data_IF_063693724619
#
_entry.id   IF_063693724619
#
_cell.length_a   1.000
_cell.length_b   1.000
_cell.length_c   1.000
_cell.angle_alpha   90.00
_cell.angle_beta   90.00
_cell.angle_gamma   90.00
#
_symmetry.space_group_name_H-M   'P 1'
#
loop_
_entity.id
_entity.type
_entity.pdbx_description
1 polymer ?
#
# COMPACT_ATOMS: atom_id res chain seq x y z
N UNK A 1 -13.67 -4.55 -2.24
CA UNK A 1 -15.43 -4.00 -2.28
C UNK A 1 -15.19 -2.70 -3.39
N UNK A 2 -16.28 -2.62 -3.98
CA UNK A 2 -16.54 -1.45 -5.16
C UNK A 2 -17.88 -1.50 -5.23
N UNK A 3 -18.11 -0.50 -4.91
CA UNK A 3 -19.99 -0.05 -5.07
C UNK A 3 -19.89 1.04 -6.45
N UNK A 4 -20.63 0.81 -7.66
CA UNK A 4 -21.08 1.78 -8.36
C UNK A 4 -21.86 2.97 -8.69
N UNK A 5 -22.28 3.88 -8.31
CA UNK A 5 -22.96 4.69 -8.28
C UNK A 5 -23.49 5.51 -9.88
N UNK A 6 -25.27 5.45 -10.22
CA UNK A 6 -25.59 5.99 -11.34
C UNK A 6 -26.39 7.14 -10.76
N UNK A 7 -24.88 8.20 -10.23
CA UNK A 7 -24.63 9.53 -9.84
C UNK A 7 -26.29 9.61 -8.24
N UNK A 8 -26.98 8.78 -7.94
CA UNK A 8 -28.23 8.92 -6.70
C UNK A 8 -28.32 8.11 -6.12
N UNK A 9 -27.59 6.85 -6.02
CA UNK A 9 -28.23 5.56 -5.29
C UNK A 9 -26.78 4.49 -5.82
N UNK A 10 -26.66 3.87 -4.51
CA UNK A 10 -25.97 2.88 -4.74
C UNK A 10 -25.99 1.57 -5.30
N UNK A 11 -25.65 1.11 -6.05
CA UNK A 11 -25.21 -0.66 -6.54
C UNK A 11 -25.78 -0.86 -5.44
N UNK A 12 -26.54 -2.22 -5.56
CA UNK A 12 -26.57 -3.61 -4.90
C UNK A 12 -25.27 -4.01 -4.65
N UNK A 13 -24.96 -4.78 -3.28
CA UNK A 13 -23.76 -5.46 -3.48
C UNK A 13 -23.44 -6.33 -4.52
N UNK A 14 -22.48 -6.34 -4.60
CA UNK A 14 -21.69 -7.41 -5.76
C UNK A 14 -20.43 -8.18 -5.43
N UNK A 15 -20.40 -9.40 -4.82
CA UNK A 15 -19.21 -10.53 -4.98
C UNK A 15 -17.75 -10.25 -6.15
N UNK A 16 -17.16 -10.04 -6.52
CA UNK A 16 -16.14 -10.01 -6.94
C UNK A 16 -16.11 -11.73 -7.46
N UNK A 17 -16.86 -11.84 -8.77
CA UNK A 17 -17.01 -12.99 -9.14
C UNK A 17 -15.53 -13.67 -9.29
N UNK A 18 -15.62 -15.20 -8.86
CA UNK A 18 -14.53 -15.74 -8.51
C UNK A 18 -13.36 -15.20 -7.75
N UNK A 19 -13.74 -14.71 -6.47
CA UNK A 19 -12.42 -14.25 -5.78
C UNK A 19 -11.65 -15.36 -5.22
N UNK A 20 -11.76 -16.42 -6.07
CA UNK A 20 -10.71 -17.29 -5.70
C UNK A 20 -10.46 -17.99 -4.24
N UNK A 21 -9.53 -18.96 -3.93
CA UNK A 21 -9.91 -19.43 -2.54
C UNK A 21 -10.20 -18.48 -1.84
N UNK A 22 -10.94 -18.75 -0.50
CA UNK A 22 -11.51 -18.00 0.28
C UNK A 22 -10.62 -17.71 1.25
N UNK A 23 -11.14 -15.77 1.12
CA UNK A 23 -10.39 -14.80 1.51
C UNK A 23 -9.45 -14.85 2.71
N UNK A 24 -8.52 -14.63 3.63
CA UNK A 24 -8.17 -14.65 4.60
C UNK A 24 -9.12 -13.40 5.15
N UNK A 25 -9.72 -13.50 6.49
CA UNK A 25 -10.00 -11.91 6.96
C UNK A 25 -8.69 -10.95 6.84
N UNK A 26 -8.90 -9.78 6.45
CA UNK A 26 -7.82 -8.76 6.64
C UNK A 26 -8.27 -7.66 5.39
N UNK A 27 -7.77 -6.27 4.96
CA UNK A 27 -8.23 -5.60 4.63
C UNK A 27 -7.48 -6.16 2.98
N UNK A 28 -8.34 -6.06 1.95
CA UNK A 28 -7.64 -5.57 0.60
C UNK A 28 -6.92 -4.67 0.05
N UNK A 29 -6.04 -4.53 -0.73
CA UNK A 29 -5.54 -3.62 -1.30
C UNK A 29 -5.70 -3.10 -2.66
N UNK A 30 -6.40 -2.09 -2.98
CA UNK A 30 -6.97 -1.29 -4.17
C UNK A 30 -5.53 -0.47 -4.77
N UNK A 31 -5.92 -0.15 -5.79
CA UNK A 31 -5.24 0.70 -6.92
C UNK A 31 -5.98 0.80 -8.36
N UNK A 32 -6.15 2.12 -8.80
CA UNK A 32 -7.42 2.60 -9.92
C UNK A 32 -5.99 3.54 -10.88
N UNK A 33 -6.39 3.06 -12.00
CA UNK A 33 -5.63 3.45 -13.36
C UNK A 33 -6.63 4.32 -13.35
N UNK A 34 -5.98 5.59 -14.23
CA UNK A 34 -6.64 6.70 -15.20
C UNK A 34 -7.33 6.31 -15.86
N UNK A 35 -7.62 5.27 -16.37
CA UNK A 35 -8.58 5.23 -17.10
C UNK A 35 -9.97 4.04 -16.82
N UNK A 36 -9.45 4.12 -15.30
CA UNK A 36 -10.74 3.24 -14.46
C UNK A 36 -10.30 1.65 -14.28
N UNK A 37 -9.78 1.53 -15.04
CA UNK A 37 -8.91 -0.37 -14.38
C UNK A 37 -8.70 0.07 -12.81
N UNK A 38 -9.44 -1.25 -12.00
CA UNK A 38 -9.26 -1.36 -10.69
C UNK A 38 -8.92 -2.56 -10.54
N UNK A 39 -7.85 -2.47 -9.54
CA UNK A 39 -6.84 -3.37 -9.66
C UNK A 39 -7.02 -4.18 -7.80
N UNK A 40 -7.41 -4.97 -7.74
CA UNK A 40 -7.66 -5.29 -6.19
C UNK A 40 -7.17 -6.76 -5.47
N UNK A 41 -6.41 -6.56 -4.51
CA UNK A 41 -5.23 -7.69 -3.88
C UNK A 41 -5.69 -8.05 -2.62
N UNK A 42 -5.70 -9.85 -2.57
CA UNK A 42 -5.94 -10.04 -0.88
C UNK A 42 -5.07 -11.20 -1.15
N UNK A 43 -5.18 -11.34 0.70
CA UNK A 43 -4.51 -12.62 0.69
C UNK A 43 -5.17 -14.11 0.88
N UNK A 44 -5.31 -15.05 0.57
CA UNK A 44 -5.99 -16.13 0.95
C UNK A 44 -5.19 -16.90 1.90
N UNK A 45 -6.70 -18.09 2.56
CA UNK A 45 -6.38 -18.89 3.38
C UNK A 45 -5.03 -19.63 3.16
N UNK A 46 -4.10 -19.89 2.07
CA UNK A 46 -2.62 -20.61 2.08
C UNK A 46 -1.98 -19.42 1.80
N UNK A 47 -2.27 -18.64 2.53
CA UNK A 47 -1.25 -17.10 2.18
C UNK A 47 -0.73 -17.19 0.91
N UNK A 48 -1.24 -16.69 -0.08
CA UNK A 48 -1.11 -16.27 -0.92
C UNK A 48 -1.60 -15.14 -1.36
N UNK A 49 -0.85 -14.24 -2.08
CA UNK A 49 -1.01 -12.76 -2.84
C UNK A 49 -1.76 -13.46 -4.10
N UNK A 50 -2.97 -12.70 -3.81
CA UNK A 50 -3.97 -12.96 -5.15
C UNK A 50 -4.55 -11.16 -5.79
N UNK A 51 -4.52 -11.33 -7.11
CA UNK A 51 -5.09 -10.51 -7.66
C UNK A 51 -6.14 -10.29 -8.78
N UNK A 52 -7.18 -9.47 -8.36
CA UNK A 52 -8.44 -9.51 -9.67
C UNK A 52 -8.53 -8.10 -10.18
N UNK A 53 -8.77 -8.10 -11.20
CA UNK A 53 -9.12 -6.84 -12.10
C UNK A 53 -10.67 -6.32 -12.82
N UNK A 54 -10.87 -5.15 -12.46
CA UNK A 54 -12.55 -4.63 -12.81
C UNK A 54 -12.42 -3.59 -13.78
N UNK A 55 -13.76 -3.63 -14.26
CA UNK A 55 -13.76 -2.51 -14.83
C UNK A 55 -14.68 -1.40 -14.01
N UNK A 56 -14.69 0.14 -14.50
CA UNK A 56 -15.71 1.18 -13.60
C UNK A 56 -17.47 0.60 -14.09
N UNK A 57 -17.31 -0.32 -15.21
CA UNK A 57 -19.00 -1.00 -14.98
C UNK A 57 -19.00 -1.94 -14.08
N UNK A 58 -18.10 -2.05 -13.41
CA UNK A 58 -18.15 -3.55 -12.70
C UNK A 58 -18.31 -4.55 -13.29
N UNK A 59 -17.33 -5.04 -14.38
CA UNK A 59 -17.09 -6.17 -14.78
C UNK A 59 -15.75 -7.02 -14.32
N UNK A 60 -15.56 -8.31 -14.19
CA UNK A 60 -14.04 -8.56 -13.43
C UNK A 60 -13.69 -9.43 -14.08
N UNK A 61 -12.41 -9.53 -14.61
CA UNK A 61 -11.97 -10.21 -15.28
C UNK A 61 -11.66 -12.16 -14.97
N UNK A 62 -12.05 -11.94 -13.31
CA UNK A 62 -11.38 -13.13 -12.39
C UNK A 62 -10.17 -13.35 -12.21
N UNK A 63 -9.72 -14.39 -11.38
CA UNK A 63 -8.28 -13.63 -10.33
C UNK A 63 -7.36 -14.69 -10.66
N UNK A 64 -6.49 -14.46 -10.30
CA UNK A 64 -4.44 -14.67 -10.74
C UNK A 64 -4.02 -14.72 -9.50
N UNK A 65 -3.41 -15.92 -9.47
CA UNK A 65 -1.94 -15.88 -7.89
C UNK A 65 -1.00 -15.32 -8.76
N UNK A 66 -0.74 -14.58 -7.75
CA UNK A 66 1.21 -13.73 -8.11
C UNK A 66 2.05 -14.79 -7.17
N UNK A 67 1.23 -15.40 -6.50
CA UNK A 67 2.42 -17.07 -6.03
C UNK A 67 3.59 -16.48 -4.90
N UNK A 68 3.07 -15.37 -4.26
CA UNK A 68 4.16 -14.30 -2.90
C UNK A 68 3.45 -15.38 -1.42
N UNK A 69 4.05 -15.41 -1.30
CA UNK A 69 4.08 -16.11 0.66
C UNK A 69 3.77 -14.82 1.59
N UNK A 70 2.77 -14.59 1.80
CA UNK A 70 2.55 -13.22 2.97
C UNK A 70 2.38 -13.67 4.03
N UNK A 71 3.16 -12.90 5.07
CA UNK A 71 3.17 -13.18 6.71
C UNK A 71 2.14 -13.23 7.29
N UNK A 72 2.26 -13.79 8.36
CA UNK A 72 0.73 -13.19 9.31
C UNK A 72 0.65 -11.87 10.05
N UNK A 73 -0.82 -11.82 10.20
CA UNK A 73 -0.94 -10.32 10.36
C UNK A 73 -0.76 -8.75 9.31
N UNK A 74 -0.13 -9.79 7.79
CA UNK A 74 -0.09 -8.30 7.22
C UNK A 74 -1.31 -7.76 6.22
N UNK A 75 -0.93 -6.23 6.47
CA UNK A 75 -1.71 -5.46 5.42
C UNK A 75 -1.02 -5.09 4.15
N UNK A 76 -1.60 -5.84 2.79
CA UNK A 76 -1.43 -5.49 2.10
C UNK A 76 -1.57 -3.80 1.86
N UNK A 77 -0.50 -3.33 1.04
CA UNK A 77 -1.21 -2.04 -0.05
C UNK A 77 -0.89 -1.72 -1.12
N UNK A 78 -1.34 -1.13 -1.87
CA UNK A 78 -0.88 -1.08 -3.66
C UNK A 78 -0.98 0.92 -4.08
N UNK A 79 -0.48 1.20 -4.94
CA UNK A 79 -0.03 2.29 -5.76
C UNK A 79 -0.18 1.55 -7.42
N UNK A 80 -0.53 2.94 -8.02
CA UNK A 80 -0.13 3.14 -9.60
C UNK A 80 0.17 4.09 -9.95
N UNK A 81 0.95 4.01 -11.09
CA UNK A 81 1.46 5.04 -11.89
C UNK A 81 0.84 5.57 -12.56
N UNK A 82 0.89 6.78 -13.33
CA UNK A 82 0.67 7.25 -14.84
C UNK A 82 0.00 6.29 -16.22
N UNK A 83 1.39 5.76 -15.92
CA UNK A 83 1.49 4.26 -16.87
C UNK A 83 0.73 3.43 -16.89
N UNK A 84 0.33 3.09 -15.88
CA UNK A 84 -0.92 2.11 -15.41
C UNK A 84 -0.29 0.93 -14.77
N UNK A 85 1.16 1.23 -14.69
CA UNK A 85 2.16 0.20 -13.95
C UNK A 85 1.69 0.16 -12.64
N UNK A 86 0.87 -1.16 -12.00
CA UNK A 86 0.87 -1.15 -10.42
C UNK A 86 1.48 -1.69 -9.65
N UNK A 87 2.16 -1.51 -8.32
CA UNK A 87 2.72 -1.93 -7.60
C UNK A 87 2.26 -2.60 -6.42
N UNK A 88 2.10 -3.90 -5.63
CA UNK A 88 1.46 -4.46 -4.64
C UNK A 88 3.03 -4.51 -3.54
N UNK A 89 2.53 -3.69 -2.05
CA UNK A 89 3.45 -4.24 -1.21
C UNK A 89 2.61 -5.24 -0.25
N UNK A 90 3.60 -5.94 0.71
CA UNK A 90 3.62 -6.68 1.95
C UNK A 90 4.59 -6.86 2.60
N UNK A 91 4.19 -7.13 4.15
CA UNK A 91 5.37 -7.92 5.09
C UNK A 91 5.07 -9.42 4.53
N UNK A 92 6.66 -9.88 4.04
CA UNK A 92 6.67 -11.30 4.16
C UNK A 92 6.85 -11.81 5.71
N UNK A 93 7.34 -13.31 5.56
CA UNK A 93 6.97 -14.11 6.77
C UNK A 93 8.65 -13.69 7.68
N UNK A 94 9.41 -13.49 6.65
CA UNK A 94 10.43 -13.01 7.89
C UNK A 94 10.86 -11.46 8.27
N UNK A 95 9.41 -10.79 8.62
CA UNK A 95 8.86 -9.15 8.43
C UNK A 95 9.49 -8.63 7.67
N UNK A 96 10.02 -9.05 6.78
CA UNK A 96 11.20 -7.94 5.35
C UNK A 96 9.56 -7.08 4.33
N UNK A 97 9.62 -5.98 4.23
CA UNK A 97 8.79 -5.54 3.04
C UNK A 97 9.05 -5.85 1.69
N UNK A 98 8.27 -6.44 0.85
CA UNK A 98 8.07 -6.95 -0.56
C UNK A 98 7.53 -6.19 -1.48
N UNK A 99 7.96 -6.68 -2.89
CA UNK A 99 6.92 -5.69 -3.77
C UNK A 99 7.15 -6.73 -4.77
N UNK A 100 6.35 -6.24 -5.78
CA UNK A 100 6.09 -6.93 -6.87
C UNK A 100 5.35 -5.88 -7.60
N UNK A 101 5.68 -5.69 -8.90
CA UNK A 101 4.96 -5.03 -9.74
C UNK A 101 4.47 -5.39 -11.61
N UNK A 102 3.58 -5.06 -12.19
CA UNK A 102 2.91 -4.71 -13.33
C UNK A 102 3.80 -3.89 -14.16
N UNK A 103 4.52 -4.44 -14.81
CA UNK A 103 5.12 -4.01 -16.18
C UNK A 103 4.75 -3.49 -17.76
N UNK A 104 3.36 -3.49 -17.59
CA UNK A 104 2.13 -3.75 -18.76
C UNK A 104 1.81 -4.59 -19.29
N UNK A 105 3.30 -6.05 -18.84
CA UNK A 105 2.88 -7.03 -19.51
C UNK A 105 2.91 -8.35 -18.65
N UNK A 106 3.24 -8.01 -17.29
CA UNK A 106 3.84 -9.64 -16.86
C UNK A 106 4.01 -8.72 -15.53
N UNK A 107 4.09 -9.04 -14.15
CA UNK A 107 4.19 -9.02 -12.91
C UNK A 107 5.54 -8.97 -12.66
N UNK A 108 6.27 -8.74 -12.21
CA UNK A 108 7.64 -9.13 -11.58
C UNK A 108 7.85 -10.27 -11.30
N UNK A 109 9.40 -10.95 -11.01
CA UNK A 109 9.72 -11.62 -9.36
C UNK A 109 9.39 -10.71 -8.33
N UNK A 110 9.02 -11.34 -7.49
CA UNK A 110 8.71 -10.86 -5.79
C UNK A 110 10.41 -10.12 -5.54
N UNK A 111 10.33 -9.09 -4.89
CA UNK A 111 11.88 -8.31 -4.78
C UNK A 111 11.68 -8.09 -3.26
N UNK A 112 12.42 -8.26 -2.33
CA UNK A 112 12.89 -7.88 -1.01
C UNK A 112 12.99 -5.98 -1.21
N UNK A 113 12.42 -5.18 -0.70
CA UNK A 113 12.57 -3.91 -0.07
C UNK A 113 13.68 -4.07 0.72
N UNK A 114 15.29 -3.35 -0.20
CA UNK A 114 16.50 -2.76 0.62
C UNK A 114 16.47 -2.67 1.60
N UNK A 115 17.01 -3.56 3.21
CA UNK A 115 17.50 -2.88 4.79
C UNK A 115 16.24 -3.06 5.73
N UNK A 116 14.72 -3.21 5.02
CA UNK A 116 13.37 -3.12 6.10
C UNK A 116 13.99 -4.01 7.60
N UNK A 117 14.58 -5.42 7.62
CA UNK A 117 15.24 -6.07 8.37
C UNK A 117 15.90 -4.88 9.07
N UNK A 118 16.53 -4.51 9.07
CA UNK A 118 17.73 -3.54 10.02
C UNK A 118 16.91 -2.25 10.55
N UNK A 119 15.94 -2.28 9.94
CA UNK A 119 14.80 -1.27 11.34
C UNK A 119 14.11 -2.16 12.23
N UNK A 120 14.50 -3.60 12.72
CA UNK A 120 14.12 -4.48 13.28
C UNK A 120 12.79 -5.09 12.72
N UNK A 121 12.46 -4.80 10.96
CA UNK A 121 10.99 -5.13 10.54
C UNK A 121 9.67 -4.59 10.76
N UNK A 122 9.39 -4.98 9.66
CA UNK A 122 7.85 -4.11 9.49
C UNK A 122 6.39 -4.89 10.74
N UNK A 123 6.01 -3.38 11.43
CA UNK A 123 5.42 -3.90 12.79
C UNK A 123 3.61 -2.99 12.49
N UNK A 124 3.52 -2.42 11.02
CA UNK A 124 2.54 -2.12 11.31
C UNK A 124 1.64 -2.41 9.53
N UNK A 125 0.60 -2.21 9.49
CA UNK A 125 0.50 -1.68 7.99
C UNK A 125 1.25 -0.85 7.54
N UNK A 126 1.39 -0.76 5.91
CA UNK A 126 2.26 -0.03 5.26
C UNK A 126 1.68 0.93 4.20
N UNK A 127 2.12 1.96 4.71
CA UNK A 127 1.66 3.29 4.48
C UNK A 127 2.55 3.41 2.59
N UNK A 128 1.62 3.95 1.67
CA UNK A 128 2.21 3.77 0.17
C UNK A 128 1.77 5.33 -0.52
N UNK A 129 2.99 5.53 -1.35
CA UNK A 129 2.38 6.47 -2.40
C UNK A 129 3.21 6.61 -3.34
N UNK A 130 2.47 6.30 -4.44
CA UNK A 130 3.46 6.20 -6.08
C UNK A 130 3.23 7.72 -6.71
N UNK A 131 4.31 8.32 -7.75
CA UNK A 131 3.92 9.37 -7.94
C UNK A 131 3.25 9.06 -9.33
N UNK A 132 2.88 10.05 -10.40
CA UNK A 132 2.58 9.38 -11.98
C UNK A 132 3.99 9.06 -12.87
N UNK A 133 5.13 9.67 -12.34
CA UNK A 133 6.63 9.43 -12.47
C UNK A 133 7.13 8.01 -12.36
N UNK A 134 6.44 6.99 -11.39
CA UNK A 134 6.83 6.02 -10.50
C UNK A 134 7.74 5.95 -9.39
N UNK A 135 8.15 7.18 -9.18
CA UNK A 135 8.65 7.21 -7.71
C UNK A 135 7.48 6.78 -6.47
N UNK A 136 7.88 6.59 -5.74
CA UNK A 136 7.83 5.38 -4.95
C UNK A 136 7.55 5.50 -2.95
N UNK A 137 7.01 5.95 -2.51
CA UNK A 137 7.26 6.47 -0.91
C UNK A 137 7.08 5.10 -0.33
N UNK A 138 7.03 4.32 0.88
CA UNK A 138 6.92 3.60 1.61
C UNK A 138 7.43 4.03 3.02
N UNK A 139 6.33 3.13 3.53
CA UNK A 139 5.97 3.39 5.07
C UNK A 139 5.83 2.61 6.10
N UNK A 140 6.86 2.43 7.25
CA UNK A 140 6.09 1.51 8.48
C UNK A 140 6.96 1.98 9.26
N UNK A 141 5.85 1.25 10.66
CA UNK A 141 6.68 1.51 12.03
C UNK A 141 7.12 0.11 11.99
N UNK A 142 8.95 0.31 13.09
CA UNK A 142 9.70 -0.49 13.40
C UNK A 142 9.70 -1.42 14.65
N UNK A 143 10.21 -2.27 14.91
CA UNK A 143 10.11 -2.59 16.09
C UNK A 143 10.79 -1.48 17.28
N UNK A 144 10.97 -0.24 17.18
CA UNK A 144 11.61 0.40 18.06
C UNK A 144 10.46 1.67 17.62
N UNK A 145 9.70 1.23 17.74
CA UNK A 145 8.42 2.21 17.21
C UNK A 145 8.63 3.63 16.35
N UNK A 146 9.30 3.36 15.88
CA UNK A 146 10.12 4.72 14.92
C UNK A 146 9.08 4.37 13.62
N UNK A 147 8.93 5.67 13.09
CA UNK A 147 8.45 5.83 11.62
C UNK A 147 9.39 5.34 10.35
N UNK A 148 9.49 4.75 10.27
CA UNK A 148 10.64 4.84 8.59
C UNK A 148 10.23 4.78 7.58
N UNK A 149 10.71 5.60 6.84
CA UNK A 149 10.14 5.12 4.73
C UNK A 149 11.55 4.67 4.07
N UNK A 150 11.40 4.12 3.17
CA UNK A 150 12.42 3.98 2.30
C UNK A 150 11.77 4.49 0.86
N UNK A 151 12.61 4.66 -0.08
CA UNK A 151 11.84 5.44 -1.85
C UNK A 151 12.70 4.74 -2.87
N UNK A 152 11.87 4.55 -3.31
CA UNK A 152 12.14 4.13 -4.97
C UNK A 152 12.22 4.75 -5.73
N UNK A 153 13.29 5.79 -6.59
CA UNK A 153 13.42 7.09 -7.16
C UNK A 153 13.15 7.04 -8.76
N UNK A 154 13.27 5.88 -9.46
CA UNK A 154 12.44 5.77 -10.62
C UNK A 154 13.99 4.89 -11.25
N UNK A 155 15.02 4.51 -10.43
CA UNK A 155 16.04 3.47 -10.90
C UNK A 155 16.66 2.60 -9.43
N UNK A 156 16.34 2.87 -8.28
CA UNK A 156 16.62 2.06 -7.44
C UNK A 156 15.88 2.59 -5.58
N UNK A 157 16.36 1.45 -5.37
CA UNK A 157 16.12 1.78 -3.78
C UNK A 157 16.56 2.49 -3.42
N UNK A 158 16.91 4.25 -2.64
CA UNK A 158 17.91 4.33 -1.71
C UNK A 158 18.19 4.50 -0.26
N UNK A 159 17.72 2.97 -0.33
CA UNK A 159 17.37 2.04 1.45
C UNK A 159 16.84 2.96 2.17
N UNK A 160 16.70 3.08 3.40
CA UNK A 160 15.34 3.45 4.79
C UNK A 160 16.06 4.68 5.35
N UNK A 161 15.30 5.05 5.94
CA UNK A 161 15.72 6.27 7.38
C UNK A 161 14.38 6.55 8.03
N UNK A 162 15.20 6.59 9.11
CA UNK A 162 13.87 7.07 10.08
C UNK A 162 13.09 8.78 9.81
N UNK A 163 12.08 9.27 10.42
CA UNK A 163 11.81 10.17 10.53
C UNK A 163 11.73 10.43 11.75
N UNK A 164 11.97 10.28 12.78
CA UNK A 164 11.77 10.26 14.10
C UNK A 164 10.98 10.67 15.45
N UNK A 165 9.94 10.24 14.28
CA UNK A 165 8.31 9.90 14.55
C UNK A 165 8.45 8.42 15.45
N UNK A 166 7.65 8.45 16.80
CA UNK A 166 6.56 7.35 17.15
C UNK A 166 5.83 7.22 16.25
N UNK A 167 5.18 5.52 16.62
CA UNK A 167 3.83 5.12 16.18
C UNK A 167 3.22 4.67 17.08
N UNK A 168 2.19 4.81 17.36
CA UNK A 168 1.49 4.00 18.42
C UNK A 168 1.63 2.37 18.21
N UNK A 169 0.78 1.26 18.99
CA UNK A 169 1.04 -0.31 18.94
C UNK A 169 -0.33 -0.53 18.03
N UNK A 170 -0.24 -1.19 17.03
CA UNK A 170 -1.55 -2.04 16.21
C UNK A 170 -1.95 -1.01 15.08
N UNK A 171 -1.01 0.65 14.90
CA UNK A 171 -1.52 1.42 14.03
C UNK A 171 -1.84 1.12 12.33
N UNK A 172 -2.23 1.58 11.62
CA UNK A 172 -1.74 2.02 9.87
C UNK A 172 -1.07 2.97 10.11
N UNK A 173 -0.09 2.79 9.12
CA UNK A 173 0.24 4.20 8.54
C UNK A 173 -0.42 4.99 6.93
N UNK A 174 -0.45 5.77 6.77
CA UNK A 174 -1.13 6.22 5.82
C UNK A 174 -0.20 7.04 5.09
N UNK A 175 -0.11 6.75 3.80
CA UNK A 175 0.29 7.84 2.62
C UNK A 175 -0.44 7.58 1.57
N UNK A 176 0.18 9.38 1.51
CA UNK A 176 -0.94 10.15 0.14
C UNK A 176 -0.38 10.70 -0.82
N UNK A 177 -0.66 11.02 -1.92
CA UNK A 177 -0.37 12.31 -2.47
C UNK A 177 -1.48 13.93 -3.12
N UNK A 178 -0.88 14.61 -2.85
CA UNK A 178 -1.72 15.63 -3.32
C UNK A 178 -2.03 15.83 -4.59
N UNK A 179 -2.81 17.00 -5.10
CA UNK A 179 -2.52 17.25 -6.45
C UNK A 179 -1.57 18.06 -7.08
N UNK A 180 -0.26 18.36 -6.47
CA UNK A 180 0.61 18.41 -7.03
C UNK A 180 1.93 17.20 -7.11
N UNK A 181 1.27 16.42 -6.47
CA UNK A 181 1.94 14.72 -6.24
C UNK A 181 2.82 15.26 -4.86
N UNK A 182 2.84 15.99 -3.76
CA UNK A 182 3.79 15.86 -2.72
C UNK A 182 2.91 15.20 -2.02
N UNK A 183 4.18 14.43 -1.54
CA UNK A 183 3.88 13.45 -0.42
C UNK A 183 3.41 13.48 0.95
N UNK A 184 2.22 12.89 1.33
CA UNK A 184 2.14 12.95 3.04
C UNK A 184 1.86 11.92 3.34
N UNK A 185 2.44 11.65 4.75
CA UNK A 185 2.42 10.98 5.29
C UNK A 185 1.87 10.66 6.83
N UNK A 186 0.37 9.91 7.15
CA UNK A 186 -0.36 10.40 8.36
C UNK A 186 0.16 8.84 9.37
N UNK A 187 0.04 9.06 10.53
CA UNK A 187 0.36 8.19 11.79
C UNK A 187 -0.57 8.43 13.14
N UNK A 188 -1.01 7.10 13.66
CA UNK A 188 -1.27 7.77 15.12
C UNK A 188 -0.62 7.33 15.60
N UNK A 189 0.27 8.36 17.03
CA UNK A 189 1.08 8.46 17.87
C UNK A 189 0.57 7.84 19.04
N UNK A 190 1.87 7.24 19.60
CA UNK A 190 2.05 6.76 21.37
C UNK A 190 0.95 7.35 22.34
N UNK A 191 -0.12 8.50 22.05
CA UNK A 191 -0.58 9.28 22.45
C UNK A 191 -1.95 9.39 22.18
N UNK A 192 -2.47 8.64 21.16
CA UNK A 192 -3.66 8.00 20.38
C UNK A 192 -3.97 9.81 19.52
N UNK A 193 -2.56 10.41 19.60
CA UNK A 193 -3.51 11.53 18.58
C UNK A 193 -2.91 11.14 17.01
N UNK A 194 -3.93 11.81 16.12
CA UNK A 194 -3.06 11.39 14.31
C UNK A 194 -2.06 12.27 14.48
N UNK A 195 -1.25 12.37 13.84
CA UNK A 195 0.02 12.86 13.21
C UNK A 195 0.40 13.27 11.55
N UNK A 196 1.20 14.14 11.23
CA UNK A 196 1.24 14.56 9.81
C UNK A 196 2.49 14.30 9.52
N UNK A 197 3.38 14.37 8.69
CA UNK A 197 4.15 15.05 7.75
C UNK A 197 4.05 14.96 6.30
N UNK A 198 4.46 16.00 5.71
CA UNK A 198 4.65 16.18 4.29
C UNK A 198 5.92 16.38 3.90
N UNK A 199 6.24 15.97 2.36
CA UNK A 199 7.65 16.65 1.88
C UNK A 199 7.39 17.70 1.06
N UNK A 200 8.52 18.01 1.68
CA UNK A 200 8.36 19.70 1.07
C UNK A 200 9.04 20.03 -0.64
N UNK A 201 9.60 18.46 -1.30
CA UNK A 201 10.93 18.72 -2.11
C UNK A 201 11.75 18.44 -1.72
N UNK A 202 12.51 18.67 -0.49
CA UNK A 202 14.13 18.70 -0.36
C UNK A 202 13.96 18.05 1.20
N UNK A 203 12.86 18.09 1.93
CA UNK A 203 12.94 17.33 3.41
C UNK A 203 11.38 17.52 4.21
N UNK A 204 11.43 16.34 4.76
CA UNK A 204 10.23 16.24 4.99
C UNK A 204 9.53 17.27 6.56
N UNK A 205 8.56 17.67 6.64
CA UNK A 205 8.43 18.39 7.55
C UNK A 205 8.29 17.73 8.77
N UNK A 206 8.71 18.52 10.31
CA UNK A 206 8.01 17.66 11.53
C UNK A 206 6.79 17.27 11.76
N UNK A 207 6.97 16.46 12.56
CA UNK A 207 5.28 15.77 12.87
C UNK A 207 4.37 17.04 13.20
N UNK A 208 2.66 16.97 12.54
CA UNK A 208 2.11 18.25 12.89
C UNK A 208 0.90 16.97 13.26
N UNK A 209 -0.04 17.89 14.31
CA UNK A 209 -1.14 16.91 14.88
C UNK A 209 -1.86 17.37 13.85
N UNK A 210 -3.11 16.25 13.26
CA UNK A 210 -3.98 16.65 12.69
C UNK A 210 -4.71 16.93 13.52
N UNK A 211 -5.53 18.19 12.84
CA UNK A 211 -6.66 18.77 13.59
C UNK A 211 -7.92 17.61 13.84
N UNK A 212 -8.27 17.45 15.13
CA UNK A 212 -9.81 16.82 15.75
C UNK A 212 -10.87 17.48 14.85
N UNK A 213 -11.05 17.13 14.12
CA UNK A 213 -12.45 17.22 13.18
C UNK A 213 -13.82 17.46 14.00
#
# INVERSE_FOLDING_TARGET
MTTSTNGSSWSSLKEIPAAGPTATPGAPAVAIAANGTIYVFWKGQNNRLYQAVGSPTGTWSGYISLGADIGPGTALSAGIDQAGWTYVFWRGGDSNLWEANWTGHSWTLQHKIPATGRAGGVQSEVGVAVTPDAVQYVFWRGLDKRLYQAIWDGHAWRGYYSLGANVGPGTAVSASLDGKNATSVYWQGGDNGIWGAYWTGSSWTGAQSAPAG
#
